data_IF_972413916141
#
_entry.id   IF_972413916141
#
_cell.length_a   1.000
_cell.length_b   1.000
_cell.length_c   1.000
_cell.angle_alpha   90.00
_cell.angle_beta   90.00
_cell.angle_gamma   90.00
#
_symmetry.space_group_name_H-M   'P 1'
#
loop_
_entity.id
_entity.type
_entity.pdbx_description
1 polymer ?
#
# COMPACT_ATOMS: atom_id res chain seq x y z
N UNK A 1 22.45 2.52 -11.18
CA UNK A 1 20.91 3.25 -11.12
C UNK A 1 20.17 2.80 -10.26
N UNK A 2 20.24 3.24 -9.34
CA UNK A 2 19.88 2.67 -7.68
C UNK A 2 18.04 3.97 -8.20
N UNK A 3 17.18 2.90 -8.84
CA UNK A 3 15.46 4.16 -8.65
C UNK A 3 15.64 4.35 -7.48
N UNK A 4 16.00 5.18 -6.85
CA UNK A 4 14.83 6.01 -5.93
C UNK A 4 13.15 6.08 -6.16
N UNK A 5 12.44 5.47 -6.06
CA UNK A 5 11.35 5.29 -5.58
C UNK A 5 10.83 6.60 -4.98
N UNK A 6 10.40 7.62 -5.83
CA UNK A 6 10.17 8.59 -5.14
C UNK A 6 8.49 8.28 -4.80
N UNK A 7 8.75 8.48 -3.33
CA UNK A 7 7.00 8.85 -2.59
C UNK A 7 5.79 9.60 -2.79
N UNK A 8 6.23 9.77 -4.11
CA UNK A 8 5.24 10.10 -5.22
C UNK A 8 5.36 9.70 -6.89
N UNK A 9 5.94 8.56 -6.78
CA UNK A 9 5.68 7.59 -7.90
C UNK A 9 4.08 6.81 -8.18
N UNK A 10 3.52 6.86 -9.03
CA UNK A 10 2.25 5.78 -9.19
C UNK A 10 2.26 4.96 -8.15
N UNK A 11 1.09 4.22 -7.48
CA UNK A 11 1.33 3.46 -6.12
C UNK A 11 1.40 2.12 -7.26
N UNK A 12 0.63 2.01 -8.29
CA UNK A 12 0.78 0.79 -9.12
C UNK A 12 2.21 0.38 -9.90
N UNK A 13 2.68 1.34 -10.02
CA UNK A 13 4.05 0.79 -10.86
C UNK A 13 4.82 0.49 -9.83
N UNK A 14 4.76 1.46 -8.53
CA UNK A 14 5.57 0.71 -7.40
C UNK A 14 5.13 -0.99 -7.07
N UNK A 15 4.39 -1.64 -6.71
CA UNK A 15 3.92 -2.57 -6.66
C UNK A 15 4.19 -3.59 -7.14
N UNK A 16 3.87 -3.43 -8.91
CA UNK A 16 4.84 -3.67 -9.65
C UNK A 16 5.91 -4.14 -9.99
N UNK A 17 7.07 -3.24 -9.12
CA UNK A 17 8.27 -3.22 -9.18
C UNK A 17 8.58 -4.14 -8.21
N UNK A 18 7.89 -5.08 -7.38
CA UNK A 18 8.23 -5.53 -5.95
C UNK A 18 7.51 -7.09 -6.72
N UNK A 19 8.50 -8.03 -6.53
CA UNK A 19 8.29 -9.33 -6.92
C UNK A 19 7.98 -10.39 -5.80
N UNK A 20 8.81 -10.05 -4.74
CA UNK A 20 8.42 -11.01 -3.35
C UNK A 20 6.95 -10.28 -3.11
N UNK A 21 6.43 -11.63 -3.00
CA UNK A 21 5.05 -11.55 -2.00
C UNK A 21 5.31 -10.29 -0.53
N UNK A 22 5.85 -11.43 0.21
CA UNK A 22 6.27 -10.85 1.55
C UNK A 22 6.46 -8.78 1.40
N UNK A 23 7.37 -8.69 0.60
CA UNK A 23 7.48 -7.23 0.70
C UNK A 23 6.23 -6.23 0.31
N UNK A 24 5.60 -6.89 -0.97
CA UNK A 24 4.50 -6.29 -1.63
C UNK A 24 3.46 -6.35 -1.02
N UNK A 25 3.05 -7.60 -0.20
CA UNK A 25 2.07 -7.14 0.75
C UNK A 25 2.09 -6.33 1.68
N UNK A 26 3.23 -6.11 2.45
CA UNK A 26 4.11 -4.78 3.69
C UNK A 26 3.79 -3.77 2.68
N UNK A 27 4.42 -3.11 1.55
CA UNK A 27 3.79 -2.30 0.83
C UNK A 27 2.38 -1.97 0.61
N UNK A 28 2.01 -2.56 0.13
CA UNK A 28 0.47 -2.30 -0.05
C UNK A 28 -0.52 -1.90 1.05
N UNK A 29 -0.11 -2.44 2.25
CA UNK A 29 -0.72 -2.49 3.61
C UNK A 29 -0.23 -1.52 3.84
N UNK A 30 1.04 -1.04 4.41
CA UNK A 30 1.98 0.17 4.92
C UNK A 30 2.09 0.95 4.43
N UNK A 31 2.25 1.03 2.85
CA UNK A 31 2.48 2.35 2.52
C UNK A 31 1.63 2.92 1.65
N UNK A 32 0.83 2.40 0.77
CA UNK A 32 -0.28 2.41 -0.08
C UNK A 32 -1.29 2.45 1.08
N UNK A 33 -1.98 1.53 1.98
CA UNK A 33 -2.79 1.92 3.00
C UNK A 33 -4.47 0.87 2.12
N UNK A 34 -4.19 -0.19 1.24
CA UNK A 34 -4.93 -0.38 0.91
C UNK A 34 -4.95 -2.10 0.71
N UNK A 35 -5.88 -2.85 0.35
CA UNK A 35 -6.32 -3.99 0.34
C UNK A 35 -5.94 -4.71 -0.62
N UNK A 36 -4.92 -6.08 -0.40
CA UNK A 36 -4.37 -7.37 -1.67
C UNK A 36 -5.76 -7.41 -2.42
N UNK A 37 -5.93 -7.46 -3.40
CA UNK A 37 -6.99 -7.01 -4.42
C UNK A 37 -7.72 -6.12 -4.66
N UNK A 38 -7.33 -4.97 -4.80
CA UNK A 38 -7.96 -3.48 -4.97
C UNK A 38 -6.92 -3.37 -6.15
N UNK A 39 -7.85 -3.53 -7.05
CA UNK A 39 -7.16 -3.09 -8.45
C UNK A 39 -6.79 -1.72 -8.94
N UNK A 40 -7.84 -1.28 -8.73
CA UNK A 40 -8.41 0.03 -8.84
C UNK A 40 -7.39 0.89 -7.83
N UNK A 41 -7.05 0.85 -7.08
CA UNK A 41 -6.64 1.21 -5.87
C UNK A 41 -7.12 2.45 -5.15
N UNK A 42 -8.59 1.83 -5.08
CA UNK A 42 -9.64 2.91 -4.85
C UNK A 42 -9.83 2.79 -3.11
N UNK A 43 -8.76 1.71 -2.21
CA UNK A 43 -8.78 1.71 -0.99
C UNK A 43 -9.61 0.28 -1.04
N UNK A 44 -10.97 -0.19 -1.51
CA UNK A 44 -11.93 -1.26 -1.36
C UNK A 44 -11.06 -2.54 -1.89
N UNK A 45 -11.81 -3.74 -1.70
CA UNK A 45 -11.63 -4.82 -2.28
C UNK A 45 -12.70 -5.02 -2.46
N UNK A 46 -13.46 -5.17 -3.44
CA UNK A 46 -15.24 -5.75 -3.86
C UNK A 46 -14.92 -5.83 -5.00
N UNK A 47 -16.22 -6.48 -5.55
CA UNK A 47 -16.61 -6.95 -7.12
C UNK A 47 -16.38 -6.06 -7.92
N UNK A 48 -15.66 -4.80 -7.92
CA UNK A 48 -15.65 -4.22 -8.97
C UNK A 48 -14.24 -3.94 -9.30
N UNK A 49 -13.35 -4.51 -8.56
CA UNK A 49 -11.81 -4.50 -8.71
C UNK A 49 -12.02 -6.39 -10.07
N UNK A 50 -12.52 -7.40 -9.26
CA UNK A 50 -13.06 -8.55 -10.17
C UNK A 50 -13.54 -7.98 -11.38
N UNK A 51 -14.47 -7.00 -11.79
CA UNK A 51 -14.70 -6.94 -12.91
C UNK A 51 -13.51 -6.27 -13.58
N UNK A 52 -12.77 -5.19 -12.86
CA UNK A 52 -11.51 -4.92 -13.98
C UNK A 52 -11.11 -5.79 -14.43
N UNK A 53 -10.13 -6.34 -13.57
CA UNK A 53 -9.18 -7.41 -13.93
C UNK A 53 -9.88 -8.23 -15.52
N UNK A 54 -10.78 -8.85 -14.71
CA UNK A 54 -11.73 -9.49 -15.78
C UNK A 54 -12.03 -9.33 -16.90
N UNK A 55 -12.47 -8.01 -17.02
CA UNK A 55 -12.22 -7.24 -18.01
C UNK A 55 -11.00 -7.01 -19.24
N UNK A 56 -9.99 -6.91 -18.68
CA UNK A 56 -8.65 -7.31 -19.24
C UNK A 56 -9.02 -8.66 -19.95
N UNK A 57 -9.48 -9.68 -19.14
CA UNK A 57 -9.13 -10.79 -19.57
C UNK A 57 -7.73 -11.51 -19.70
N UNK A 58 -7.10 -11.56 -18.68
CA UNK A 58 -5.63 -12.47 -18.68
C UNK A 58 -5.42 -13.52 -17.55
N UNK A 59 -6.89 -14.08 -17.15
CA UNK A 59 -6.70 -14.80 -16.14
C UNK A 59 -6.11 -16.27 -16.84
N UNK A 60 -5.37 -17.05 -16.37
CA UNK A 60 -5.25 -18.09 -16.88
C UNK A 60 -4.07 -18.21 -18.46
N UNK A 61 -4.13 -16.90 -19.04
CA UNK A 61 -3.59 -16.56 -20.56
C UNK A 61 -2.51 -16.77 -20.63
N UNK A 62 -1.54 -16.75 -19.83
CA UNK A 62 -0.06 -16.58 -19.38
C UNK A 62 0.57 -15.26 -19.85
N UNK A 63 -0.65 -14.06 -20.16
CA UNK A 63 0.14 -12.90 -20.55
C UNK A 63 0.67 -12.34 -19.37
N UNK A 64 1.84 -11.37 -19.59
CA UNK A 64 1.86 -10.32 -18.47
C UNK A 64 0.99 -9.55 -18.15
N UNK A 65 0.68 -9.68 -16.86
CA UNK A 65 0.09 -9.20 -16.09
C UNK A 65 0.46 -8.15 -15.04
N UNK A 66 -0.27 -6.77 -15.15
CA UNK A 66 0.44 -6.03 -13.71
C UNK A 66 -0.92 -5.97 -12.60
N UNK A 67 -0.44 -5.20 -11.56
CA UNK A 67 -1.29 -5.14 -10.28
C UNK A 67 -2.88 -5.11 -10.79
N UNK A 68 -3.03 -3.85 -11.47
CA UNK A 68 -4.66 -3.97 -12.71
C UNK A 68 -5.03 -4.36 -13.40
N UNK A 69 -4.41 -5.64 -13.62
CA UNK A 69 -4.73 -6.65 -14.45
C UNK A 69 -4.97 -7.98 -13.59
N UNK A 70 -4.59 -7.85 -12.53
CA UNK A 70 -4.70 -8.89 -11.52
C UNK A 70 -3.55 -9.61 -11.05
N UNK A 71 -2.41 -9.38 -11.35
CA UNK A 71 -1.08 -9.52 -10.59
C UNK A 71 -0.73 -8.97 -9.27
N UNK A 72 -2.07 -9.90 -7.85
CA UNK A 72 -1.39 -9.57 -6.88
C UNK A 72 -0.30 -10.38 -5.92
N UNK A 73 0.30 -11.54 -6.33
CA UNK A 73 1.73 -12.32 -6.14
C UNK A 73 2.59 -11.60 -6.39
N UNK A 74 2.91 -10.82 -7.64
CA UNK A 74 4.04 -10.37 -8.17
C UNK A 74 4.48 -10.98 -9.41
N UNK A 75 3.97 -12.08 -9.80
CA UNK A 75 4.59 -13.36 -10.51
C UNK A 75 4.62 -13.17 -12.16
N UNK A 76 3.58 -11.80 -12.52
CA UNK A 76 3.35 -11.34 -13.64
C UNK A 76 2.57 -12.62 -14.13
N UNK A 77 1.92 -12.87 -13.71
CA UNK A 77 0.53 -13.56 -14.44
C UNK A 77 -0.28 -13.57 -13.28
N UNK A 78 -1.55 -13.41 -14.31
CA UNK A 78 -3.16 -13.49 -13.51
C UNK A 78 -3.62 -14.85 -13.24
N UNK A 79 -3.30 -15.28 -12.04
CA UNK A 79 -3.61 -16.96 -12.17
C UNK A 79 -4.43 -17.29 -10.56
N UNK A 80 -4.71 -18.21 -10.19
CA UNK A 80 -5.59 -18.57 -9.29
C UNK A 80 -4.53 -18.44 -7.85
N UNK A 81 -3.27 -18.17 -8.01
CA UNK A 81 -2.75 -18.34 -6.98
C UNK A 81 -2.80 -16.46 -6.31
N UNK A 82 -2.54 -15.49 -6.94
CA UNK A 82 -3.43 -14.10 -7.06
C UNK A 82 -4.21 -14.46 -6.23
N UNK A 83 -5.62 -14.92 -6.46
CA UNK A 83 -7.01 -14.96 -5.64
C UNK A 83 -6.37 -15.68 -4.12
N UNK A 84 -5.63 -16.48 -3.87
CA UNK A 84 -5.47 -17.02 -2.60
C UNK A 84 -3.99 -15.89 -1.56
N UNK A 85 -3.83 -15.20 -2.67
CA UNK A 85 -3.00 -14.04 -1.58
C UNK A 85 -4.24 -13.07 -1.61
N UNK A 86 -4.83 -12.53 -2.41
CA UNK A 86 -5.98 -11.56 -1.96
C UNK A 86 -6.69 -12.02 -0.91
N UNK A 87 -7.28 -13.17 -1.01
CA UNK A 87 -8.51 -13.88 0.15
C UNK A 87 -7.41 -14.24 1.35
N UNK A 88 -6.30 -14.42 1.24
CA UNK A 88 -5.58 -14.71 2.65
C UNK A 88 -5.41 -13.11 3.32
N UNK A 89 -5.42 -12.33 2.24
CA UNK A 89 -5.38 -10.80 2.98
C UNK A 89 -6.62 -10.88 3.94
N UNK A 90 -7.98 -11.44 3.75
CA UNK A 90 -9.18 -11.25 4.01
C UNK A 90 -9.79 -9.61 3.92
N UNK A 91 -9.39 -9.30 2.98
CA UNK A 91 -9.84 -7.53 2.59
C UNK A 91 -11.42 -7.10 1.74
N UNK A 92 -12.35 -8.41 1.42
CA UNK A 92 -13.36 -8.42 0.60
C UNK A 92 -14.33 -8.12 1.09
N UNK A 93 -14.87 -7.01 0.71
CA UNK A 93 -16.10 -6.46 1.09
C UNK A 93 -16.00 -6.01 2.54
N UNK A 94 -14.64 -5.44 3.42
CA UNK A 94 -14.57 -4.63 4.66
C UNK A 94 -14.41 -3.69 4.63
N UNK A 95 -14.71 -2.92 3.05
CA UNK A 95 -15.11 -1.28 2.91
C UNK A 95 -13.28 -1.06 2.93
N UNK A 96 -13.02 0.39 2.87
CA UNK A 96 -12.02 1.05 2.84
C UNK A 96 -11.02 1.26 4.09
N UNK A 97 -10.11 0.64 3.49
CA UNK A 97 -9.10 0.26 4.13
C UNK A 97 -8.67 1.96 4.02
N UNK A 98 -8.43 2.91 5.53
CA UNK A 98 -8.65 4.38 5.50
C UNK A 98 -6.68 4.79 5.58
N UNK A 99 -6.48 5.17 4.12
CA UNK A 99 -5.00 5.47 3.64
C UNK A 99 -4.53 5.84 5.50
N UNK A 100 -3.12 5.57 5.94
CA UNK A 100 -2.94 5.81 6.64
C UNK A 100 -2.46 7.31 7.19
N UNK A 101 -3.61 7.69 8.22
CA UNK A 101 -3.96 9.24 8.62
C UNK A 101 -2.38 9.61 8.91
N UNK A 102 -2.26 10.53 8.44
CA UNK A 102 -1.00 11.49 8.73
C UNK A 102 -0.51 11.19 10.27
N UNK A 103 -0.15 10.45 11.25
CA UNK A 103 0.08 10.54 12.85
C UNK A 103 0.87 11.83 13.22
N UNK A 104 0.03 12.51 13.66
CA UNK A 104 0.01 13.83 14.25
C UNK A 104 1.42 13.82 15.28
N UNK A 105 2.67 13.97 15.27
CA UNK A 105 3.61 13.44 16.09
C UNK A 105 3.00 14.43 17.00
N UNK A 106 2.65 13.26 18.15
CA UNK A 106 2.40 13.86 19.36
C UNK A 106 4.09 14.52 20.07
N UNK A 107 3.62 15.58 20.42
CA UNK A 107 4.07 16.55 21.44
C UNK A 107 5.57 16.53 21.32
N UNK A 108 6.66 16.46 20.87
CA UNK A 108 7.73 16.11 20.57
C UNK A 108 8.14 17.88 20.68
N UNK A 109 7.78 18.95 19.74
CA UNK A 109 7.69 20.17 19.34
C UNK A 109 7.76 20.90 21.17
N UNK A 110 6.13 20.47 21.64
CA UNK A 110 5.97 21.26 22.97
C UNK A 110 6.95 20.57 24.12
N UNK A 111 7.37 19.68 24.00
CA UNK A 111 8.25 19.58 25.33
C UNK A 111 9.71 19.86 24.62
N UNK A 112 10.36 19.93 23.81
CA UNK A 112 11.89 20.72 23.31
C UNK A 112 11.27 22.27 23.45
N UNK A 113 9.52 22.99 23.71
CA UNK A 113 9.42 24.60 23.84
C UNK A 113 9.81 24.62 25.51
N UNK A 114 8.77 23.38 26.26
CA UNK A 114 9.39 23.64 27.53
C UNK A 114 10.34 23.35 28.21
N UNK A 115 11.24 23.00 27.80
CA UNK A 115 12.86 22.52 28.04
C UNK A 115 13.25 23.28 27.87
N UNK A 116 13.23 24.25 26.81
CA UNK A 116 14.11 25.51 26.29
C UNK A 116 13.81 26.75 27.51
N UNK A 117 12.28 26.69 27.78
CA UNK A 117 11.55 28.09 28.44
C UNK A 117 12.30 27.84 30.30
N UNK A 118 12.70 26.38 30.75
CA UNK A 118 12.70 26.16 31.32
C UNK A 118 14.66 26.34 31.90
N UNK A 119 15.06 26.14 30.82
CA UNK A 119 16.80 26.52 30.65
C UNK A 119 16.84 27.79 30.77
N UNK A 120 16.50 28.65 30.37
CA UNK A 120 16.62 30.11 30.50
C UNK A 120 15.87 30.47 31.65
N UNK A 121 15.17 30.34 32.13
CA UNK A 121 14.82 30.66 33.67
C UNK A 121 15.73 30.03 34.69
N UNK A 122 16.22 28.90 34.99
CA UNK A 122 17.09 28.38 35.67
C UNK A 122 18.77 29.23 35.23
N UNK A 123 19.15 29.49 34.00
CA UNK A 123 20.43 30.40 33.70
C UNK A 123 20.09 32.05 34.26
N UNK A 124 18.71 32.31 34.56
CA UNK A 124 18.36 33.63 35.27
C UNK A 124 18.49 33.90 36.89
N UNK A 125 18.50 32.46 37.14
CA UNK A 125 18.97 32.63 38.49
C UNK A 125 20.29 32.44 39.06
#
# INVERSE_FOLDING_TARGET
>A
LTGEVTLGSDPAAAIDAIKNVEDRIAYVRDVVGTWMGDSNLDGEFNSSDFVQVFTEGKYETGQAATWASGDWNGDGEFTSADFVVAFTDGGYELGPRGGVAAVPEPCSIVLIGIGLLGMLRIRRK
#
